data_IF_568835780007
#
_entry.id   IF_568835780007
#
_cell.length_a   1.000
_cell.length_b   1.000
_cell.length_c   1.000
_cell.angle_alpha   90.00
_cell.angle_beta   90.00
_cell.angle_gamma   90.00
#
_symmetry.space_group_name_H-M   'P 1'
#
loop_
_entity.id
_entity.type
_entity.pdbx_description
1 polymer ?
#
# COMPACT_ATOMS: atom_id res chain seq x y z
N UNK A 1 -15.01 10.29 -10.88
CA UNK A 1 -14.66 9.61 -9.84
C UNK A 1 -14.70 8.44 -10.88
N UNK A 2 -13.64 7.38 -10.86
CA UNK A 2 -13.59 5.87 -11.09
C UNK A 2 -13.81 4.96 -9.98
N UNK A 3 -14.41 3.94 -10.87
CA UNK A 3 -14.64 3.12 -9.49
C UNK A 3 -13.52 1.55 -10.53
N UNK A 4 -12.75 1.48 -9.64
CA UNK A 4 -12.53 -0.45 -9.97
C UNK A 4 -12.68 -1.53 -9.44
N UNK A 5 -13.55 -2.58 -9.74
CA UNK A 5 -13.90 -3.54 -9.36
C UNK A 5 -12.95 -4.57 -9.24
N UNK A 6 -12.34 -5.02 -8.04
CA UNK A 6 -10.94 -5.80 -7.75
C UNK A 6 -11.82 -7.29 -6.73
N UNK A 7 -11.49 -8.17 -7.81
CA UNK A 7 -12.02 -9.43 -7.31
C UNK A 7 -10.44 -10.34 -6.26
N UNK A 8 -10.82 -10.52 -4.77
CA UNK A 8 -10.04 -10.95 -4.00
C UNK A 8 -9.81 -12.35 -4.30
N UNK A 9 -9.15 -13.02 -5.12
CA UNK A 9 -9.29 -14.81 -5.39
C UNK A 9 -8.38 -14.79 -4.25
N UNK A 10 -8.41 -16.47 -4.44
CA UNK A 10 -7.57 -17.01 -3.27
C UNK A 10 -6.07 -16.72 -3.40
N UNK A 11 -5.39 -16.49 -4.66
CA UNK A 11 -4.32 -16.89 -5.16
C UNK A 11 -3.34 -15.25 -4.32
N UNK A 12 -4.46 -14.48 -4.75
CA UNK A 12 -4.14 -12.53 -4.26
C UNK A 12 -4.31 -12.88 -2.44
N UNK A 13 -5.47 -13.58 -1.86
CA UNK A 13 -5.72 -13.43 -0.54
C UNK A 13 -4.09 -14.30 -0.27
N UNK A 14 -3.64 -15.25 -0.74
CA UNK A 14 -2.92 -15.86 -0.25
C UNK A 14 -1.35 -15.42 -0.53
N UNK A 15 -0.98 -14.34 -1.53
CA UNK A 15 -0.01 -13.17 -1.85
C UNK A 15 0.13 -12.01 -0.71
N UNK A 16 -0.78 -11.67 -0.31
CA UNK A 16 -0.96 -10.57 0.54
C UNK A 16 -0.87 -11.25 1.75
N UNK A 17 -1.58 -12.59 2.50
CA UNK A 17 -1.00 -12.89 3.67
C UNK A 17 0.24 -13.49 3.86
N UNK A 18 0.92 -13.61 2.55
CA UNK A 18 2.19 -14.55 2.97
C UNK A 18 3.20 -13.08 3.08
N UNK A 19 2.93 -11.80 2.17
CA UNK A 19 3.72 -10.55 2.42
C UNK A 19 3.44 -9.68 3.52
N UNK A 20 2.18 -10.33 4.95
CA UNK A 20 2.28 -9.87 5.87
C UNK A 20 3.01 -10.37 6.70
N UNK A 21 3.13 -11.75 6.44
CA UNK A 21 3.45 -12.74 7.43
C UNK A 21 5.15 -12.97 7.40
N UNK A 22 5.59 -12.43 6.09
CA UNK A 22 7.14 -12.11 5.72
C UNK A 22 7.67 -11.40 6.71
N UNK A 23 6.99 -10.14 6.46
CA UNK A 23 7.84 -8.76 7.51
C UNK A 23 7.22 -8.35 9.33
N UNK A 24 6.09 -9.11 9.42
CA UNK A 24 5.50 -8.83 10.58
C UNK A 24 6.11 -9.16 11.80
N UNK A 25 7.22 -9.42 11.79
CA UNK A 25 8.57 -9.37 13.23
C UNK A 25 9.65 -8.74 12.64
N UNK A 26 9.52 -8.22 11.62
CA UNK A 26 11.09 -7.20 11.36
C UNK A 26 11.46 -6.07 11.63
N UNK A 27 12.60 -6.03 12.20
CA UNK A 27 13.16 -5.24 12.86
C UNK A 27 13.47 -3.92 12.17
N UNK A 28 14.78 -4.10 11.29
CA UNK A 28 14.66 -3.31 10.23
C UNK A 28 13.83 -2.57 9.33
N UNK A 29 14.60 -0.92 9.76
CA UNK A 29 14.13 -0.09 9.56
C UNK A 29 12.55 -0.18 7.73
N UNK A 30 13.72 -0.45 6.58
CA UNK A 30 12.97 -1.10 5.52
C UNK A 30 11.66 -1.63 5.63
N UNK A 31 11.84 -3.15 6.17
CA UNK A 31 11.43 -4.02 6.29
C UNK A 31 9.80 -3.71 7.09
N UNK A 32 9.71 -2.74 8.40
CA UNK A 32 8.91 -1.97 9.11
C UNK A 32 8.07 -1.34 8.10
N UNK A 33 8.72 -0.14 7.46
CA UNK A 33 7.69 0.08 6.45
C UNK A 33 7.54 -0.49 5.30
N UNK A 34 7.72 -1.52 5.02
CA UNK A 34 6.85 -2.57 4.24
C UNK A 34 5.57 -3.37 5.01
N UNK A 35 5.78 -3.53 6.33
CA UNK A 35 4.77 -3.80 6.84
C UNK A 35 3.09 -3.22 7.33
N UNK A 36 4.17 -1.99 7.17
CA UNK A 36 2.78 -0.90 7.91
C UNK A 36 2.24 -0.41 6.63
N UNK A 37 3.23 -0.28 5.52
CA UNK A 37 2.36 0.05 4.39
C UNK A 37 1.07 -1.16 3.46
N UNK A 38 1.63 -2.23 3.92
CA UNK A 38 0.94 -3.71 3.74
C UNK A 38 -0.96 -3.11 4.47
N UNK A 39 -0.15 -3.02 5.72
CA UNK A 39 -1.88 -2.80 6.71
C UNK A 39 -2.57 -2.08 6.68
N UNK A 40 -1.74 -0.46 5.86
CA UNK A 40 -2.77 0.58 6.05
C UNK A 40 -2.95 -0.03 4.54
N UNK A 41 -2.70 -0.51 3.21
CA UNK A 41 -3.62 -0.49 2.37
C UNK A 41 -4.25 -1.24 2.31
N UNK A 42 -4.76 -2.30 3.51
CA UNK A 42 -5.74 -3.84 3.48
C UNK A 42 -6.77 -2.76 4.08
N UNK A 43 -6.27 -2.41 4.94
CA UNK A 43 -7.21 -1.37 5.83
C UNK A 43 -7.94 -0.40 4.52
N UNK A 44 -7.32 0.43 3.76
CA UNK A 44 -7.74 1.55 3.47
C UNK A 44 -8.67 1.01 2.22
N UNK A 45 -8.25 0.07 0.97
CA UNK A 45 -8.73 -1.35 0.16
C UNK A 45 -10.11 -1.22 0.75
N UNK A 46 -10.42 -1.26 1.83
CA UNK A 46 -11.54 -2.13 2.73
C UNK A 46 -11.48 -3.43 2.69
N UNK A 47 -10.38 -4.31 2.03
CA UNK A 47 -10.58 -5.82 1.99
C UNK A 47 -9.97 -6.89 2.86
N UNK A 48 -9.65 -6.55 4.41
CA UNK A 48 -9.36 -6.66 5.46
C UNK A 48 -10.58 -7.99 5.45
N UNK A 49 -12.10 -7.88 5.80
CA UNK A 49 -12.76 -8.73 5.63
C UNK A 49 -12.72 -9.85 4.78
N UNK A 50 -12.47 -9.82 3.47
CA UNK A 50 -12.41 -10.31 2.70
C UNK A 50 -11.04 -11.62 2.62
N UNK A 51 -9.86 -11.21 3.17
CA UNK A 51 -8.73 -11.46 3.43
C UNK A 51 -8.45 -13.09 3.86
N UNK A 52 -9.19 -13.57 4.80
CA UNK A 52 -9.73 -14.56 5.41
C UNK A 52 -10.52 -15.13 5.26
N UNK A 53 -11.65 -14.65 4.02
CA UNK A 53 -13.04 -15.75 3.78
C UNK A 53 -12.35 -16.31 3.28
N UNK A 54 -13.32 -17.41 2.98
CA UNK A 54 -13.21 -18.94 1.95
C UNK A 54 -13.89 -18.38 0.11
N UNK A 55 -14.54 -17.30 0.40
CA UNK A 55 -15.43 -17.11 -0.92
C UNK A 55 -14.71 -15.65 -1.58
N UNK A 56 -14.53 -15.85 -2.68
CA UNK A 56 -14.16 -15.04 -3.58
C UNK A 56 -15.13 -13.84 -3.29
N UNK A 57 -14.58 -12.33 -3.36
CA UNK A 57 -15.41 -11.59 -3.43
C UNK A 57 -14.93 -10.23 -4.45
N UNK A 58 -15.66 -9.72 -4.79
CA UNK A 58 -15.62 -8.72 -5.59
C UNK A 58 -16.00 -7.34 -4.91
N UNK A 59 -15.00 -6.65 -4.75
CA UNK A 59 -14.99 -5.18 -3.75
C UNK A 59 -14.66 -4.70 -4.58
N UNK A 60 -15.75 -3.11 -4.83
CA UNK A 60 -15.34 -1.98 -5.31
C UNK A 60 -14.43 -1.19 -4.20
N UNK A 61 -13.04 -1.03 -5.45
CA UNK A 61 -12.58 0.06 -4.81
C UNK A 61 -12.71 1.45 -5.24
N UNK A 62 -12.91 2.50 -4.74
CA UNK A 62 -13.09 3.43 -5.02
C UNK A 62 -11.45 4.32 -5.13
N UNK A 63 -11.02 4.34 -6.59
CA UNK A 63 -9.66 5.28 -7.02
C UNK A 63 -10.57 6.78 -7.16
N UNK A 64 -10.14 7.77 -6.52
CA UNK A 64 -10.41 9.33 -6.67
C UNK A 64 -9.33 10.48 -6.45
N UNK A 65 -9.16 11.48 -6.77
CA UNK A 65 -8.43 12.03 -6.12
C UNK A 65 -8.40 12.06 -4.26
N UNK A 66 -9.42 11.60 -3.77
CA UNK A 66 -8.92 11.54 -2.47
C UNK A 66 -8.31 10.67 -1.89
N UNK A 67 -8.10 9.13 -2.40
CA UNK A 67 -7.12 8.02 -2.54
C UNK A 67 -5.99 8.35 -2.43
N UNK A 68 -5.55 9.45 -3.98
CA UNK A 68 -4.55 9.67 -4.45
C UNK A 68 -3.71 10.60 -3.32
N UNK A 69 -4.30 11.47 -2.79
CA UNK A 69 -4.21 12.64 -1.83
C UNK A 69 -3.78 11.91 -0.13
N UNK A 70 -4.83 11.08 -0.26
CA UNK A 70 -4.46 10.10 1.33
C UNK A 70 -3.14 9.46 1.23
N UNK A 71 -2.89 8.88 -0.21
CA UNK A 71 -1.27 8.17 -0.28
C UNK A 71 -0.39 9.17 0.10
N UNK A 72 -0.32 10.71 -0.73
CA UNK A 72 0.66 11.33 -0.72
C UNK A 72 0.59 11.82 0.80
N UNK A 73 -0.24 12.26 1.13
CA UNK A 73 -0.11 12.38 2.73
C UNK A 73 0.47 11.69 4.03
N UNK A 74 0.25 10.28 3.66
CA UNK A 74 0.75 9.40 4.09
C UNK A 74 2.19 9.64 3.98
N UNK A 75 2.79 9.21 2.46
CA UNK A 75 4.18 9.48 2.54
C UNK A 75 4.62 10.94 2.95
N UNK A 76 4.19 12.10 2.92
CA UNK A 76 5.24 13.33 3.26
C UNK A 76 4.91 13.23 4.77
N UNK A 77 3.66 13.04 5.83
CA UNK A 77 3.74 12.25 7.41
C UNK A 77 5.11 11.44 7.61
N UNK A 78 5.16 10.63 6.55
CA UNK A 78 6.79 9.66 6.91
C UNK A 78 7.99 9.85 6.53
N UNK A 79 8.05 11.27 5.70
CA UNK A 79 9.46 11.55 5.11
C UNK A 79 10.69 11.61 5.83
N UNK A 80 10.40 11.84 7.04
CA UNK A 80 11.68 12.03 7.84
C UNK A 80 12.42 10.64 8.01
N UNK A 81 11.66 9.27 7.75
CA UNK A 81 12.83 8.77 7.91
C UNK A 81 12.81 7.69 6.20
N UNK A 82 13.75 8.16 5.53
CA UNK A 82 13.60 7.78 3.97
C UNK A 82 13.94 6.36 4.05
N UNK A 83 14.33 5.38 4.52
CA UNK A 83 14.56 3.75 4.37
C UNK A 83 13.04 3.15 4.76
N UNK A 84 12.67 3.60 6.33
CA UNK A 84 11.16 3.17 6.49
C UNK A 84 9.91 3.91 5.58
N UNK A 85 10.26 5.50 4.86
CA UNK A 85 9.20 5.27 4.52
C UNK A 85 9.26 4.94 1.96
N UNK A 86 10.20 4.34 2.21
CA UNK A 86 10.81 3.18 0.71
C UNK A 86 10.24 2.09 0.80
N UNK A 87 10.45 1.55 1.88
CA UNK A 87 9.46 0.69 2.33
C UNK A 87 7.85 0.25 1.97
N UNK A 88 7.45 1.50 3.06
CA UNK A 88 6.13 2.22 2.74
C UNK A 88 5.87 2.08 1.14
N UNK A 89 6.64 2.69 0.88
CA UNK A 89 6.47 3.01 -1.02
C UNK A 89 5.64 1.67 -1.44
N UNK A 90 7.35 0.86 -1.35
CA UNK A 90 7.14 -0.65 -1.96
C UNK A 90 5.66 -1.05 -1.89
N UNK A 91 5.38 -1.21 -0.43
CA UNK A 91 4.40 -1.81 -0.40
C UNK A 91 2.72 -1.29 -0.77
N UNK A 92 2.75 -0.25 -0.71
CA UNK A 92 1.53 0.56 -1.52
C UNK A 92 1.47 0.20 -3.10
N UNK A 93 2.98 0.06 -3.72
CA UNK A 93 2.41 0.40 -5.10
C UNK A 93 2.64 -1.55 -5.09
N UNK A 94 2.93 -2.27 -4.62
CA UNK A 94 3.04 -4.00 -4.75
C UNK A 94 1.13 -4.11 -4.43
N UNK A 95 0.51 -3.32 -3.71
CA UNK A 95 -0.96 -3.69 -3.31
C UNK A 95 -1.59 -3.32 -4.44
N UNK A 96 -1.19 -1.95 -4.87
CA UNK A 96 -1.97 -1.77 -6.29
C UNK A 96 -1.47 -2.04 -7.96
N UNK A 97 -0.49 -2.98 -7.59
CA UNK A 97 -0.38 -3.54 -8.68
C UNK A 97 -0.51 -4.99 -8.89
N UNK A 98 -0.73 -5.84 -7.45
CA UNK A 98 -1.62 -6.77 -7.47
C UNK A 98 -2.90 -6.42 -7.75
N UNK A 99 -3.55 -5.81 -7.56
CA UNK A 99 -5.32 -5.33 -7.96
C UNK A 99 -5.23 -4.44 -9.60
N UNK A 100 -3.87 -4.76 -10.01
CA UNK A 100 -4.08 -3.95 -11.58
C UNK A 100 -4.61 -2.61 -11.55
N UNK A 101 -4.42 -2.02 -10.37
CA UNK A 101 -4.64 -0.32 -10.32
C UNK A 101 -3.48 0.51 -10.50
N UNK A 102 -3.89 0.89 -11.80
CA UNK A 102 -2.68 1.53 -12.64
C UNK A 102 -2.38 3.03 -11.53
N UNK A 103 -2.10 3.67 -11.11
CA UNK A 103 -2.07 4.86 -10.17
C UNK A 103 -1.49 5.61 -11.76
N UNK A 104 -1.86 6.89 -12.33
CA UNK A 104 -1.70 7.73 -13.42
C UNK A 104 -0.19 8.85 -12.67
N UNK A 105 -0.60 8.94 -11.56
CA UNK A 105 0.61 9.71 -10.92
C UNK A 105 0.21 9.50 -9.37
N UNK A 106 1.52 9.05 -9.05
CA UNK A 106 1.94 8.69 -7.92
C UNK A 106 3.17 9.89 -7.17
N UNK A 107 3.02 10.34 -5.98
CA UNK A 107 3.81 11.17 -5.64
C UNK A 107 5.29 10.71 -5.31
N UNK A 108 6.24 11.14 -6.94
CA UNK A 108 7.05 10.83 -6.59
C UNK A 108 8.21 11.71 -5.06
N UNK A 109 9.47 11.05 -4.89
CA UNK A 109 9.85 11.35 -3.71
C UNK A 109 10.64 12.77 -4.54
N UNK A 110 10.40 13.50 -3.34
CA UNK A 110 10.95 14.82 -3.98
C UNK A 110 12.04 15.24 -3.17
N UNK A 111 13.16 14.86 -3.90
CA UNK A 111 14.28 15.39 -3.70
C UNK A 111 14.50 16.51 -3.13
N UNK A 112 14.42 16.52 -1.83
CA UNK A 112 14.80 17.73 -0.46
C UNK A 112 15.84 17.76 -0.80
N UNK A 113 16.62 18.51 -1.64
CA UNK A 113 18.21 19.15 -1.64
C UNK A 113 18.26 19.82 -0.17
N UNK A 114 18.78 18.94 0.75
CA UNK A 114 19.13 19.40 1.79
C UNK A 114 20.76 19.98 1.88
N UNK A 115 20.35 21.54 1.13
CA UNK A 115 21.55 22.39 1.82
C UNK A 115 21.79 22.09 2.78
N UNK A 116 23.02 21.56 2.64
CA UNK A 116 23.84 21.40 3.94
C UNK A 116 24.43 22.30 4.09
N UNK A 117 23.50 23.15 5.55
CA UNK A 117 24.18 24.31 6.23
C UNK A 117 25.23 23.82 7.53
#
# INVERSE_FOLDING_TARGET
>A
MFTVTVEMTQERKYQLREWIHTHENATDQYFMGVYAGLKWMIDKVGVKEHLYSELPVASPIIIDQAFISECTKKFEENWIDVIWNSGLALAIIAVLDLFNIQIIEFPTPKFANKTLN
#
